data_IF_087314929984
#
_entry.id   IF_087314929984
#
_cell.length_a   1.000
_cell.length_b   1.000
_cell.length_c   1.000
_cell.angle_alpha   90.00
_cell.angle_beta   90.00
_cell.angle_gamma   90.00
#
_symmetry.space_group_name_H-M   'P 1'
#
loop_
_entity.id
_entity.type
_entity.pdbx_description
1 polymer ?
#
# COMPACT_ATOMS: atom_id res chain seq x y z
N UNK A 1 -61.87 -5.45 -9.17
CA UNK A 1 -60.38 -5.56 -9.15
C UNK A 1 -59.57 -4.97 -10.24
N UNK A 2 -59.87 -3.21 -10.46
CA UNK A 2 -58.90 -2.69 -11.74
C UNK A 2 -57.95 -3.46 -12.12
N UNK A 3 -57.31 -4.25 -13.32
CA UNK A 3 -56.15 -4.81 -14.00
C UNK A 3 -54.88 -3.34 -13.74
N UNK A 4 -53.93 -3.94 -13.16
CA UNK A 4 -52.95 -2.86 -12.74
C UNK A 4 -52.40 -2.17 -14.02
N UNK A 5 -52.11 -0.86 -14.29
CA UNK A 5 -51.32 -0.27 -14.80
C UNK A 5 -50.35 -0.88 -16.02
N UNK A 6 -49.60 -1.76 -15.72
CA UNK A 6 -48.64 -2.28 -16.49
C UNK A 6 -49.36 -3.77 -16.85
N UNK A 7 -50.83 -4.15 -16.69
CA UNK A 7 -51.64 -5.44 -17.73
C UNK A 7 -51.70 -4.13 -18.79
N UNK A 8 -51.91 -3.05 -18.98
CA UNK A 8 -52.33 -2.31 -19.87
C UNK A 8 -51.32 -1.72 -21.00
N UNK A 9 -49.91 -1.57 -20.23
CA UNK A 9 -49.10 -1.52 -21.20
C UNK A 9 -48.30 -2.23 -21.48
N UNK A 10 -48.77 -4.27 -20.84
CA UNK A 10 -48.48 -5.35 -21.40
C UNK A 10 -49.70 -5.42 -23.08
N UNK A 11 -50.88 -4.72 -22.58
CA UNK A 11 -51.14 -4.97 -23.60
C UNK A 11 -51.26 -4.28 -25.04
N UNK A 12 -50.84 -3.19 -24.60
CA UNK A 12 -50.60 -2.12 -26.23
C UNK A 12 -49.41 -2.93 -26.21
N UNK A 13 -48.20 -3.12 -25.66
CA UNK A 13 -46.95 -3.62 -26.05
C UNK A 13 -47.36 -5.05 -27.36
N UNK A 14 -48.38 -6.01 -26.97
CA UNK A 14 -48.85 -7.34 -27.26
C UNK A 14 -49.64 -6.58 -28.26
N UNK A 15 -50.57 -5.81 -28.77
CA UNK A 15 -51.21 -5.56 -29.61
C UNK A 15 -50.33 -4.72 -30.82
N UNK A 16 -49.16 -4.36 -30.89
CA UNK A 16 -48.09 -4.04 -31.61
C UNK A 16 -47.82 -4.28 -32.52
N UNK A 17 -47.53 -5.56 -31.85
CA UNK A 17 -46.39 -7.33 -32.12
C UNK A 17 -46.79 -7.47 -33.05
N UNK A 18 -47.89 -7.35 -34.51
CA UNK A 18 -48.11 -7.52 -35.23
C UNK A 18 -49.08 -6.96 -36.14
N UNK A 19 -48.73 -5.42 -36.63
CA UNK A 19 -49.11 -5.37 -38.57
C UNK A 19 -49.55 -6.32 -38.91
N UNK A 20 -50.28 -7.36 -39.56
CA UNK A 20 -50.18 -7.85 -40.48
C UNK A 20 -50.23 -6.81 -41.64
N UNK A 21 -48.98 -6.35 -41.91
CA UNK A 21 -48.88 -5.79 -43.15
C UNK A 21 -48.96 -6.71 -44.42
N UNK A 22 -50.03 -6.64 -45.28
CA UNK A 22 -49.96 -7.68 -45.92
C UNK A 22 -49.15 -7.35 -46.82
N UNK A 23 -48.48 -8.28 -46.95
CA UNK A 23 -47.01 -8.16 -47.87
C UNK A 23 -47.34 -7.97 -49.34
N UNK A 24 -47.19 -6.92 -49.90
CA UNK A 24 -47.46 -6.63 -51.64
C UNK A 24 -46.43 -7.90 -52.16
N UNK A 25 -47.36 -8.74 -52.73
CA UNK A 25 -46.69 -9.41 -53.64
C UNK A 25 -45.50 -9.46 -54.42
N UNK A 26 -44.53 -9.90 -54.79
CA UNK A 26 -43.41 -8.93 -54.95
C UNK A 26 -43.36 -8.84 -56.76
N UNK A 27 -44.44 -7.81 -56.86
CA UNK A 27 -44.63 -7.54 -58.43
C UNK A 27 -43.81 -6.99 -58.99
N UNK A 28 -42.98 -7.75 -59.96
CA UNK A 28 -42.10 -7.08 -61.00
C UNK A 28 -41.11 -6.09 -60.28
N UNK A 29 -40.21 -6.48 -59.26
CA UNK A 29 -39.53 -5.54 -58.58
C UNK A 29 -38.22 -5.40 -59.24
N UNK A 30 -37.44 -6.34 -60.28
CA UNK A 30 -36.30 -6.22 -60.56
C UNK A 30 -35.91 -4.79 -61.50
N UNK A 31 -36.66 -4.81 -62.61
CA UNK A 31 -37.08 -3.94 -63.83
C UNK A 31 -37.31 -2.64 -62.75
N UNK A 32 -37.47 -2.14 -61.89
CA UNK A 32 -38.31 -1.07 -61.33
C UNK A 32 -36.83 -0.98 -60.47
N UNK A 33 -35.85 -1.59 -60.06
CA UNK A 33 -34.81 -1.47 -58.97
C UNK A 33 -33.76 -1.34 -60.23
N UNK A 34 -33.99 -1.97 -61.62
CA UNK A 34 -32.82 -1.74 -62.62
C UNK A 34 -32.74 -0.54 -62.96
N UNK A 35 -34.40 0.80 -63.07
CA UNK A 35 -34.78 1.58 -63.73
C UNK A 35 -34.31 2.37 -62.29
N UNK A 36 -34.35 2.02 -61.56
CA UNK A 36 -34.05 3.23 -60.04
C UNK A 36 -32.56 3.32 -60.20
N UNK A 37 -31.63 1.98 -60.18
CA UNK A 37 -30.22 1.78 -59.99
C UNK A 37 -29.36 2.84 -61.41
N UNK A 38 -30.23 2.64 -62.68
CA UNK A 38 -29.62 3.38 -63.60
C UNK A 38 -29.49 4.86 -63.47
N UNK A 39 -30.95 5.37 -62.68
CA UNK A 39 -31.58 6.75 -62.69
C UNK A 39 -30.34 6.99 -61.28
N UNK A 40 -30.00 6.31 -60.72
CA UNK A 40 -29.27 6.81 -59.78
C UNK A 40 -27.91 6.97 -60.24
N UNK A 41 -26.86 6.00 -60.75
CA UNK A 41 -25.99 5.85 -61.53
C UNK A 41 -25.82 7.45 -62.26
N UNK A 42 -26.89 7.58 -63.44
CA UNK A 42 -26.94 8.85 -63.92
C UNK A 42 -26.96 10.05 -63.03
N UNK A 43 -27.69 9.95 -61.69
CA UNK A 43 -27.47 11.54 -60.85
C UNK A 43 -25.89 11.49 -60.35
N UNK A 44 -25.49 10.25 -60.03
CA UNK A 44 -24.23 10.66 -59.34
C UNK A 44 -22.98 10.97 -60.58
N UNK A 45 -22.87 10.51 -61.57
CA UNK A 45 -22.48 11.27 -62.69
C UNK A 45 -22.51 12.64 -63.02
N UNK A 46 -23.87 12.95 -62.52
CA UNK A 46 -23.92 14.09 -63.74
C UNK A 46 -23.93 15.01 -62.22
N UNK A 47 -23.83 14.66 -60.96
CA UNK A 47 -23.25 14.80 -59.90
C UNK A 47 -21.57 15.22 -59.64
N UNK A 48 -21.32 14.24 -60.36
CA UNK A 48 -19.59 13.93 -60.47
C UNK A 48 -19.06 15.23 -61.35
N UNK A 49 -19.80 15.04 -62.31
CA UNK A 49 -19.20 16.16 -63.42
C UNK A 49 -19.49 17.70 -63.26
N UNK A 50 -20.14 17.72 -62.18
CA UNK A 50 -20.77 19.14 -61.36
C UNK A 50 -19.73 19.39 -60.28
N UNK A 51 -19.16 18.77 -59.69
CA UNK A 51 -18.24 18.51 -58.55
C UNK A 51 -16.35 19.11 -59.82
N UNK A 52 -16.70 17.92 -61.07
CA UNK A 52 -15.04 18.27 -61.38
C UNK A 52 -15.42 19.57 -62.41
N UNK A 53 -16.09 20.15 -62.47
CA UNK A 53 -16.55 21.45 -63.08
C UNK A 53 -16.40 22.53 -62.02
N UNK A 54 -16.47 22.56 -61.09
CA UNK A 54 -16.42 23.42 -60.11
C UNK A 54 -15.25 23.04 -59.40
N UNK A 55 -14.44 22.32 -59.28
CA UNK A 55 -12.56 21.88 -59.23
C UNK A 55 -11.92 22.50 -60.32
N UNK A 56 -12.29 22.41 -61.40
CA UNK A 56 -11.57 22.96 -62.74
C UNK A 56 -11.86 24.55 -62.31
N UNK A 57 -12.84 25.09 -62.18
CA UNK A 57 -13.51 26.77 -62.06
C UNK A 57 -12.55 27.32 -61.13
N UNK A 58 -12.88 26.56 -59.90
CA UNK A 58 -12.03 26.74 -59.03
C UNK A 58 -10.18 26.96 -59.12
N UNK A 59 -9.80 25.67 -60.06
CA UNK A 59 -8.23 25.85 -60.35
C UNK A 59 -8.29 26.86 -61.21
N UNK A 60 -8.93 27.46 -61.94
CA UNK A 60 -8.44 28.26 -63.00
C UNK A 60 -8.96 29.76 -62.32
N UNK A 61 -9.66 29.92 -61.36
CA UNK A 61 -9.63 31.22 -60.66
C UNK A 61 -8.67 31.12 -59.71
N UNK A 62 -7.74 29.76 -59.02
CA UNK A 62 -6.44 30.27 -58.08
C UNK A 62 -5.40 30.62 -59.52
N UNK A 63 -5.12 29.86 -60.07
CA UNK A 63 -3.59 30.00 -61.46
C UNK A 63 -4.50 31.72 -61.97
N UNK A 64 -5.37 32.11 -61.99
CA UNK A 64 -5.80 33.60 -62.91
C UNK A 64 -5.49 34.77 -61.49
N UNK A 65 -5.60 34.25 -60.60
CA UNK A 65 -5.55 34.89 -59.12
C UNK A 65 -3.55 34.90 -58.90
N UNK A 66 -3.34 33.79 -59.19
CA UNK A 66 -1.96 33.94 -59.24
C UNK A 66 -0.54 34.62 -60.29
N UNK A 67 -1.28 34.46 -61.62
CA UNK A 67 -0.81 35.35 -62.79
C UNK A 67 -0.80 36.56 -62.33
N UNK A 68 -1.63 36.81 -61.53
CA UNK A 68 -2.27 38.32 -61.69
C UNK A 68 -1.00 39.21 -60.16
N UNK A 69 -0.86 38.51 -59.55
CA UNK A 69 0.11 39.12 -58.77
C UNK A 69 1.30 39.41 -59.27
N UNK A 70 1.49 38.66 -60.42
CA UNK A 70 2.71 39.43 -61.42
C UNK A 70 2.52 40.36 -62.53
N UNK A 71 1.66 40.21 -62.84
CA UNK A 71 1.01 41.43 -63.68
C UNK A 71 0.39 42.59 -63.14
N UNK A 72 0.62 44.10 -62.95
CA UNK A 72 0.60 44.54 -62.30
C UNK A 72 -1.13 45.44 -62.44
N UNK A 73 -1.92 44.86 -62.50
CA UNK A 73 -3.34 45.17 -62.55
C UNK A 73 -3.70 46.32 -61.82
N UNK A 74 -4.79 47.43 -61.98
CA UNK A 74 -5.62 48.76 -61.68
C UNK A 74 -6.57 47.99 -60.40
N UNK A 75 -6.09 48.86 -59.39
CA UNK A 75 -6.81 48.23 -58.07
C UNK A 75 -8.45 48.66 -58.21
N UNK A 76 -8.95 49.34 -59.31
CA UNK A 76 -10.18 49.39 -59.99
C UNK A 76 -10.40 48.18 -60.52
N UNK A 77 -10.08 47.18 -61.06
CA UNK A 77 -10.31 46.21 -61.90
C UNK A 77 -10.18 45.17 -60.75
N UNK A 78 -9.40 44.76 -59.70
CA UNK A 78 -9.16 44.02 -58.57
C UNK A 78 -10.81 44.03 -58.16
N UNK A 79 -11.47 45.00 -57.89
CA UNK A 79 -12.15 45.74 -57.01
C UNK A 79 -13.51 45.28 -57.52
N UNK A 80 -14.02 45.51 -58.64
CA UNK A 80 -15.07 45.23 -59.41
C UNK A 80 -14.78 43.25 -59.90
N UNK A 81 -13.86 42.72 -60.20
CA UNK A 81 -13.56 41.65 -60.22
C UNK A 81 -14.02 40.56 -59.04
N UNK A 82 -13.89 41.42 -57.74
CA UNK A 82 -13.98 40.69 -56.72
C UNK A 82 -15.27 40.65 -56.26
N UNK A 83 -16.03 41.94 -56.60
CA UNK A 83 -17.80 42.08 -56.75
C UNK A 83 -18.09 40.91 -57.50
N UNK A 84 -18.06 40.51 -58.46
CA UNK A 84 -18.39 39.81 -59.37
C UNK A 84 -18.40 38.63 -59.36
N UNK A 85 -16.80 38.43 -58.05
CA UNK A 85 -17.21 37.05 -57.81
C UNK A 85 -18.12 36.72 -56.32
N UNK A 86 -17.97 37.61 -56.05
CA UNK A 86 -19.39 37.39 -54.91
C UNK A 86 -20.46 38.29 -55.26
N UNK A 87 -20.99 38.17 -56.49
CA UNK A 87 -21.82 38.14 -57.08
C UNK A 87 -22.54 36.66 -58.13
N UNK A 88 -21.00 35.86 -58.15
CA UNK A 88 -21.56 34.76 -58.68
C UNK A 88 -21.39 33.62 -57.75
N UNK A 89 -20.62 33.61 -56.66
CA UNK A 89 -20.99 32.98 -55.72
C UNK A 89 -22.39 32.60 -54.90
N UNK A 90 -23.04 34.00 -55.05
CA UNK A 90 -24.18 34.10 -54.26
C UNK A 90 -25.50 33.24 -55.23
N UNK A 91 -24.82 32.82 -56.60
CA UNK A 91 -25.87 32.68 -57.63
C UNK A 91 -25.40 31.08 -57.69
N UNK A 92 -24.33 30.31 -57.57
CA UNK A 92 -24.15 28.90 -58.08
C UNK A 92 -23.62 28.08 -56.87
N UNK A 93 -25.55 27.77 -56.25
CA UNK A 93 -25.82 26.56 -55.48
C UNK A 93 -26.49 25.70 -56.35
N UNK A 94 -25.70 24.42 -56.04
CA UNK A 94 -26.25 22.98 -56.62
C UNK A 94 -27.79 22.47 -56.33
N UNK A 95 -28.47 22.94 -57.41
CA UNK A 95 -30.22 23.09 -56.94
C UNK A 95 -30.84 21.67 -57.23
N UNK A 96 -30.92 20.11 -56.76
CA UNK A 96 -30.88 19.14 -57.24
C UNK A 96 -32.36 19.25 -57.82
N UNK A 97 -32.33 18.56 -59.36
CA UNK A 97 -33.68 18.10 -59.75
C UNK A 97 -34.91 17.75 -59.55
N UNK A 98 -36.26 17.76 -59.66
CA UNK A 98 -37.22 17.12 -58.57
C UNK A 98 -37.30 15.57 -59.17
N UNK A 99 -36.70 14.66 -59.95
CA UNK A 99 -36.22 13.72 -60.00
C UNK A 99 -34.96 13.02 -59.60
N UNK A 100 -34.60 14.14 -58.48
CA UNK A 100 -32.84 13.56 -58.12
C UNK A 100 -33.19 12.26 -56.85
N UNK A 101 -32.61 11.52 -57.51
CA UNK A 101 -32.73 10.30 -55.86
C UNK A 101 -31.75 9.68 -55.26
N UNK A 102 -30.51 11.06 -55.65
CA UNK A 102 -29.18 10.97 -54.40
C UNK A 102 -30.27 11.38 -52.78
N UNK A 103 -30.82 12.29 -52.88
CA UNK A 103 -31.29 12.62 -51.59
C UNK A 103 -32.16 11.46 -51.09
N UNK A 104 -33.15 10.96 -51.53
CA UNK A 104 -33.92 9.41 -50.90
C UNK A 104 -32.38 8.41 -50.76
N UNK A 105 -31.86 8.13 -51.65
CA UNK A 105 -30.86 7.12 -51.57
C UNK A 105 -29.84 7.29 -50.24
N UNK A 106 -29.47 8.50 -50.27
CA UNK A 106 -28.53 8.99 -48.59
C UNK A 106 -29.54 8.70 -47.65
N UNK A 107 -30.37 9.32 -47.54
CA UNK A 107 -31.14 9.31 -46.05
C UNK A 107 -31.95 7.90 -46.17
N UNK A 108 -31.85 6.95 -47.00
CA UNK A 108 -32.30 5.67 -47.04
C UNK A 108 -30.94 4.56 -46.38
N UNK A 109 -29.62 4.98 -46.65
CA UNK A 109 -28.45 4.85 -46.27
C UNK A 109 -28.39 4.91 -44.84
N UNK A 110 -28.71 6.28 -44.84
CA UNK A 110 -28.59 6.75 -43.42
C UNK A 110 -29.24 6.00 -41.95
N UNK A 111 -30.38 5.73 -42.88
CA UNK A 111 -31.50 5.55 -41.87
C UNK A 111 -31.33 3.79 -41.58
N UNK A 112 -30.71 2.97 -42.49
CA UNK A 112 -29.94 1.70 -42.40
C UNK A 112 -29.32 1.34 -41.69
N UNK A 113 -28.19 2.52 -41.62
CA UNK A 113 -26.76 2.83 -40.72
C UNK A 113 -27.35 2.75 -39.30
N UNK A 114 -28.32 3.79 -38.96
CA UNK A 114 -29.13 3.95 -37.74
C UNK A 114 -29.63 2.62 -37.32
N UNK A 115 -30.68 2.22 -37.78
CA UNK A 115 -31.21 1.09 -37.76
C UNK A 115 -30.43 -0.28 -37.22
N UNK A 116 -28.97 -0.59 -37.82
CA UNK A 116 -27.81 -1.57 -37.73
C UNK A 116 -27.57 -1.29 -36.50
N UNK A 117 -27.13 -0.21 -35.93
CA UNK A 117 -26.56 0.58 -34.70
C UNK A 117 -27.59 0.48 -33.58
N UNK A 118 -28.57 0.85 -33.69
CA UNK A 118 -29.54 0.47 -32.82
C UNK A 118 -29.90 -0.82 -32.58
N UNK A 119 -30.01 -1.64 -33.58
CA UNK A 119 -30.16 -3.77 -33.47
C UNK A 119 -28.79 -4.38 -32.37
N UNK A 120 -27.25 -3.18 -32.92
CA UNK A 120 -26.01 -3.95 -32.07
C UNK A 120 -26.62 -3.09 -30.67
N UNK A 121 -26.95 -1.90 -30.30
CA UNK A 121 -26.64 -1.28 -29.06
C UNK A 121 -27.79 -1.98 -28.64
N UNK A 122 -29.08 -2.38 -28.75
CA UNK A 122 -30.05 -3.21 -28.19
C UNK A 122 -29.60 -4.97 -27.83
N UNK A 123 -28.87 -5.38 -28.75
CA UNK A 123 -28.55 -6.67 -27.99
C UNK A 123 -27.69 -6.62 -27.19
N UNK A 124 -26.39 -5.87 -27.19
CA UNK A 124 -25.75 -5.59 -26.08
C UNK A 124 -26.31 -5.21 -24.89
N UNK A 125 -27.55 -4.38 -24.71
CA UNK A 125 -28.09 -4.04 -23.28
C UNK A 125 -28.94 -5.08 -22.67
N UNK A 126 -29.22 -6.19 -24.33
CA UNK A 126 -29.82 -7.18 -23.30
C UNK A 126 -28.78 -8.72 -22.98
N UNK A 127 -27.83 -8.40 -23.42
CA UNK A 127 -26.46 -9.35 -22.65
C UNK A 127 -26.53 -8.61 -21.58
N UNK A 128 -26.20 -7.48 -21.28
CA UNK A 128 -25.55 -7.29 -20.00
C UNK A 128 -26.96 -6.96 -18.85
N UNK A 129 -27.99 -6.71 -19.45
CA UNK A 129 -29.35 -7.23 -18.43
C UNK A 129 -29.69 -8.63 -18.27
N UNK A 130 -28.93 -9.45 -18.78
CA UNK A 130 -28.90 -11.16 -18.70
C UNK A 130 -28.07 -11.27 -17.49
N UNK A 131 -26.77 -10.51 -17.70
CA UNK A 131 -25.61 -11.04 -16.74
C UNK A 131 -25.88 -9.74 -15.41
N UNK A 132 -26.49 -9.36 -15.54
CA UNK A 132 -27.01 -8.27 -14.04
C UNK A 132 -28.45 -8.91 -13.51
N UNK A 133 -28.98 -9.41 -13.89
CA UNK A 133 -29.93 -10.45 -13.61
C UNK A 133 -29.28 -11.77 -12.99
N UNK A 134 -28.75 -12.46 -13.09
CA UNK A 134 -28.04 -13.73 -12.93
C UNK A 134 -27.16 -13.00 -11.74
N UNK A 135 -26.30 -11.92 -11.76
CA UNK A 135 -25.65 -11.42 -10.71
C UNK A 135 -26.25 -11.23 -9.18
N UNK A 136 -27.60 -10.41 -9.85
CA UNK A 136 -28.87 -10.53 -8.74
C UNK A 136 -29.21 -11.58 -7.95
N UNK A 137 -29.65 -12.81 -8.84
CA UNK A 137 -30.14 -13.47 -8.45
C UNK A 137 -28.98 -13.91 -7.56
N UNK A 138 -27.97 -14.54 -7.59
CA UNK A 138 -26.17 -14.74 -7.14
C UNK A 138 -26.41 -13.78 -5.73
N UNK A 139 -26.19 -12.80 -5.72
CA UNK A 139 -26.23 -12.14 -4.48
C UNK A 139 -27.64 -12.10 -3.62
N UNK A 140 -28.65 -11.77 -4.55
CA UNK A 140 -29.64 -12.83 -3.07
C UNK A 140 -29.72 -14.54 -2.79
N UNK A 141 -29.24 -15.10 -2.99
CA UNK A 141 -28.40 -16.67 -2.55
C UNK A 141 -28.04 -16.48 -1.33
N UNK A 142 -26.90 -15.46 -2.20
CA UNK A 142 -25.52 -15.19 -0.90
C UNK A 142 -26.17 -14.67 0.30
N UNK A 143 -27.23 -13.70 0.22
CA UNK A 143 -27.59 -13.19 1.57
C UNK A 143 -28.67 -14.19 2.02
N UNK A 144 -29.30 -14.94 1.57
CA UNK A 144 -29.85 -16.23 2.28
C UNK A 144 -29.20 -16.68 2.92
N UNK A 145 -27.96 -17.65 2.25
CA UNK A 145 -27.43 -18.18 3.30
C UNK A 145 -26.53 -17.44 4.10
N UNK A 146 -26.13 -15.97 4.53
CA UNK A 146 -25.98 -15.95 5.29
C UNK A 146 -26.76 -15.23 6.66
N UNK A 147 -27.74 -15.34 6.37
CA UNK A 147 -29.13 -15.27 7.26
C UNK A 147 -29.27 -16.81 7.80
N UNK A 148 -29.19 -17.56 7.17
CA UNK A 148 -29.30 -18.69 7.51
C UNK A 148 -28.22 -19.46 8.69
N UNK A 149 -27.22 -18.47 8.30
CA UNK A 149 -26.06 -18.55 9.35
C UNK A 149 -26.06 -18.26 10.26
N UNK A 150 -26.54 -16.86 10.25
CA UNK A 150 -26.66 -16.35 11.34
C UNK A 150 -27.94 -16.38 11.87
N UNK A 151 -29.06 -17.00 12.02
CA UNK A 151 -29.77 -17.52 12.73
C UNK A 151 -29.52 -18.94 13.34
N UNK A 152 -28.83 -19.81 12.51
CA UNK A 152 -27.92 -20.91 12.86
C UNK A 152 -26.93 -20.49 13.81
N UNK A 153 -26.52 -19.34 14.27
CA UNK A 153 -25.61 -19.18 15.37
C UNK A 153 -26.24 -18.82 16.48
N UNK A 154 -27.41 -17.84 16.10
CA UNK A 154 -28.47 -17.55 17.29
C UNK A 154 -28.54 -18.42 17.85
N UNK A 155 -29.18 -19.67 17.03
CA UNK A 155 -29.88 -20.87 17.78
C UNK A 155 -28.33 -21.64 18.66
N UNK A 156 -27.05 -21.78 18.05
CA UNK A 156 -25.89 -22.29 18.76
C UNK A 156 -25.60 -21.22 19.68
N UNK A 157 -25.43 -20.36 20.09
CA UNK A 157 -25.45 -19.07 21.27
C UNK A 157 -26.26 -19.92 21.95
N UNK A 158 -27.80 -19.79 21.90
CA UNK A 158 -28.95 -20.01 22.90
C UNK A 158 -29.03 -21.39 23.54
N UNK A 159 -28.42 -21.80 22.63
CA UNK A 159 -28.20 -23.78 22.92
C UNK A 159 -27.25 -23.54 23.96
N UNK A 160 -25.74 -23.41 23.54
CA UNK A 160 -24.59 -23.39 24.69
C UNK A 160 -24.34 -22.04 25.51
N UNK A 161 -25.21 -21.39 26.56
CA UNK A 161 -24.48 -19.97 26.64
C UNK A 161 -23.62 -19.94 27.89
N UNK A 162 -23.31 -21.25 28.54
CA UNK A 162 -22.12 -21.38 29.25
C UNK A 162 -20.88 -21.98 28.67
N UNK A 163 -21.01 -22.17 26.90
CA UNK A 163 -19.36 -22.39 26.70
C UNK A 163 -19.15 -20.95 25.88
N UNK A 164 -20.04 -20.45 26.00
CA UNK A 164 -19.42 -19.00 25.18
C UNK A 164 -19.19 -17.91 26.36
N UNK A 165 -19.88 -18.35 27.44
CA UNK A 165 -19.33 -17.40 28.70
C UNK A 165 -17.58 -18.23 29.12
N UNK A 166 -17.61 -19.49 29.16
CA UNK A 166 -16.05 -20.01 29.38
C UNK A 166 -15.24 -20.21 28.60
N UNK A 167 -15.77 -19.41 26.77
CA UNK A 167 -14.57 -19.12 26.26
C UNK A 167 -14.15 -16.96 26.41
N UNK A 168 -14.79 -16.64 27.13
CA UNK A 168 -15.35 -15.18 27.28
C UNK A 168 -14.31 -15.04 28.41
N UNK A 169 -14.33 -16.16 29.31
CA UNK A 169 -13.70 -16.09 30.39
C UNK A 169 -12.32 -16.68 30.39
N UNK A 170 -12.13 -17.65 28.89
CA UNK A 170 -10.50 -17.87 28.84
C UNK A 170 -9.64 -16.53 27.79
N UNK A 171 -10.38 -15.86 26.98
CA UNK A 171 -10.10 -14.55 26.30
C UNK A 171 -9.16 -13.27 26.95
N UNK A 172 -10.34 -12.81 28.67
CA UNK A 172 -10.18 -12.47 29.36
C UNK A 172 -8.95 -12.39 30.42
N UNK A 173 -8.50 -14.07 30.24
CA UNK A 173 -7.58 -14.62 31.38
C UNK A 173 -5.96 -14.66 30.58
N UNK A 174 -6.41 -14.74 29.43
CA UNK A 174 -5.11 -14.54 28.26
C UNK A 174 -5.08 -13.07 28.00
N UNK A 175 -5.52 -12.21 28.16
CA UNK A 175 -5.78 -10.65 27.59
C UNK A 175 -4.88 -10.44 29.39
N UNK A 176 -5.30 -10.44 30.50
CA UNK A 176 -4.70 -10.32 31.71
C UNK A 176 -3.39 -11.04 32.48
N UNK A 177 -3.13 -12.52 31.93
CA UNK A 177 -1.56 -12.63 32.06
C UNK A 177 -0.57 -11.77 30.61
N UNK A 178 -1.43 -11.33 29.27
CA UNK A 178 -0.08 -10.96 28.77
C UNK A 178 0.06 -9.47 29.24
N UNK A 179 -1.07 -8.96 29.90
CA UNK A 179 -0.45 -7.58 30.36
C UNK A 179 0.24 -7.53 31.66
N UNK A 180 0.11 -8.74 32.71
CA UNK A 180 0.72 -9.31 33.62
C UNK A 180 2.28 -8.96 33.03
N UNK A 181 3.17 -10.70 32.30
CA UNK A 181 3.86 -10.40 31.79
C UNK A 181 4.75 -9.49 31.35
N UNK A 182 4.09 -8.15 31.13
CA UNK A 182 4.92 -7.39 30.53
C UNK A 182 4.96 -6.22 31.06
N UNK A 183 4.76 -6.24 32.15
CA UNK A 183 4.68 -5.25 33.68
C UNK A 183 5.69 -5.98 34.07
N UNK A 184 5.90 -7.55 34.96
CA UNK A 184 7.11 -8.35 35.17
C UNK A 184 8.38 -8.07 34.37
N UNK A 185 8.20 -7.81 33.02
CA UNK A 185 9.43 -7.79 32.20
C UNK A 185 9.62 -6.12 32.51
N UNK A 186 9.13 -5.08 32.35
CA UNK A 186 9.61 -3.77 32.52
C UNK A 186 9.75 -3.45 34.02
N UNK A 187 9.41 -4.29 35.06
CA UNK A 187 9.76 -4.50 36.43
C UNK A 187 11.55 -4.58 36.73
N UNK A 188 11.43 -6.07 35.65
CA UNK A 188 12.85 -6.60 35.83
C UNK A 188 14.10 -5.81 34.83
N UNK A 189 13.52 -5.34 33.91
CA UNK A 189 14.08 -4.06 32.93
C UNK A 189 14.48 -2.89 33.82
N UNK A 190 14.10 -2.18 35.02
CA UNK A 190 13.57 -1.23 35.89
C UNK A 190 14.78 -1.62 36.79
N UNK A 191 15.04 -2.68 37.66
CA UNK A 191 16.22 -3.54 38.29
C UNK A 191 17.30 -3.68 37.88
N UNK A 192 17.57 -3.92 36.77
CA UNK A 192 18.37 -4.23 35.97
C UNK A 192 19.35 -2.95 35.74
N UNK A 193 18.33 -2.02 35.18
CA UNK A 193 18.92 -0.60 34.87
C UNK A 193 19.84 -0.19 36.35
N UNK A 194 19.15 -0.07 37.42
CA UNK A 194 19.17 0.06 38.89
C UNK A 194 20.44 -0.61 39.63
N UNK A 195 20.61 -1.88 39.03
CA UNK A 195 22.00 -2.36 39.18
C UNK A 195 22.99 -2.17 38.33
N UNK A 196 22.74 -1.97 37.29
CA UNK A 196 23.94 -1.45 36.25
C UNK A 196 24.46 -0.26 36.72
N UNK A 197 23.47 0.48 37.06
CA UNK A 197 23.76 2.08 37.65
C UNK A 197 24.83 2.23 39.50
N UNK A 198 24.35 1.18 40.67
CA UNK A 198 24.82 0.94 41.19
C UNK A 198 26.52 0.11 41.26
N UNK A 199 26.56 -0.84 40.07
CA UNK A 199 27.90 -1.83 39.76
C UNK A 199 28.52 0.13 39.19
N UNK A 200 28.21 0.39 38.21
CA UNK A 200 29.20 2.01 37.76
C UNK A 200 29.72 2.75 39.12
N UNK A 201 28.43 2.86 40.05
CA UNK A 201 29.11 3.74 40.76
C UNK A 201 30.27 3.11 42.23
N UNK A 202 29.72 1.37 42.38
CA UNK A 202 30.89 1.26 42.87
C UNK A 202 32.06 0.92 42.83
N UNK A 203 32.35 1.01 41.46
CA UNK A 203 33.55 0.91 40.50
C UNK A 203 33.96 1.97 40.47
N UNK A 204 33.06 2.91 40.57
CA UNK A 204 34.15 4.70 40.66
C UNK A 204 34.29 4.76 42.12
N UNK A 205 33.90 4.12 42.96
CA UNK A 205 34.46 4.34 44.31
C UNK A 205 35.54 3.77 44.52
N UNK A 206 35.35 2.45 44.45
CA UNK A 206 36.62 1.15 44.57
C UNK A 206 37.96 1.96 43.80
N UNK A 207 37.54 2.43 42.60
CA UNK A 207 39.25 3.05 41.95
C UNK A 207 39.60 4.09 42.74
N UNK A 208 38.18 5.04 43.31
CA UNK A 208 38.86 5.80 44.35
C UNK A 208 39.61 6.02 45.45
N UNK A 209 38.61 5.19 45.95
CA UNK A 209 39.82 4.19 47.35
C UNK A 209 41.18 3.72 47.43
N UNK A 210 41.65 2.89 46.06
CA UNK A 210 42.32 2.32 45.63
C UNK A 210 43.87 3.43 45.45
N UNK A 211 43.02 4.67 44.63
CA UNK A 211 44.16 5.87 43.87
C UNK A 211 44.47 6.36 45.66
N UNK A 212 43.13 6.60 46.26
CA UNK A 212 43.68 7.28 47.64
C UNK A 212 44.26 6.43 48.33
N UNK A 213 44.40 4.93 48.80
CA UNK A 213 44.89 4.33 49.63
C UNK A 213 46.87 4.35 48.66
N UNK A 214 46.71 4.37 47.41
CA UNK A 214 47.96 3.67 46.89
C UNK A 214 48.76 5.04 47.48
N UNK A 215 48.16 7.12 47.07
CA UNK A 215 48.72 7.74 47.21
C UNK A 215 49.25 8.06 48.39
N UNK A 216 48.77 7.07 49.75
CA UNK A 216 48.98 7.29 51.09
C UNK A 216 50.18 6.11 51.25
N UNK A 217 50.14 5.22 50.87
CA UNK A 217 51.46 4.43 50.53
C UNK A 217 52.48 4.91 50.31
N UNK A 218 52.06 5.85 49.05
CA UNK A 218 53.31 6.17 48.14
C UNK A 218 54.09 6.98 49.51
N UNK A 219 53.20 8.08 50.42
CA UNK A 219 53.69 8.86 51.05
C UNK A 219 54.68 8.55 52.36
N UNK A 220 54.56 6.52 52.86
CA UNK A 220 55.09 6.33 53.47
C UNK A 220 55.93 5.82 53.06
N UNK A 221 56.01 5.36 51.91
CA UNK A 221 57.34 4.42 51.47
C UNK A 221 58.21 5.69 50.26
N UNK A 222 59.13 5.29 50.29
CA UNK A 222 60.27 5.56 49.59
C UNK A 222 60.34 5.09 47.88
N UNK A 223 60.27 3.55 47.84
CA UNK A 223 60.61 2.71 47.31
C UNK A 223 59.44 3.03 45.90
N UNK A 224 58.31 4.10 45.98
CA UNK A 224 57.55 3.68 44.46
C UNK A 224 57.65 5.47 43.95
N UNK A 225 59.06 5.89 44.05
CA UNK A 225 59.22 6.94 42.85
C UNK A 225 58.35 7.28 41.39
N UNK A 226 58.38 6.02 40.90
CA UNK A 226 57.83 6.25 39.22
C UNK A 226 56.31 6.12 38.77
N UNK A 227 55.93 7.14 37.84
CA UNK A 227 54.98 6.92 37.71
C UNK A 227 53.82 5.82 36.88
N UNK A 228 55.15 5.20 36.27
CA UNK A 228 54.77 4.04 35.80
C UNK A 228 54.59 2.57 36.12
N UNK A 229 55.08 2.98 37.68
CA UNK A 229 54.77 1.79 38.85
C UNK A 229 54.10 1.79 39.30
N UNK A 230 53.44 2.82 39.99
CA UNK A 230 52.07 3.39 40.19
C UNK A 230 51.10 3.09 39.25
N UNK A 231 50.64 2.97 38.04
CA UNK A 231 49.95 2.51 37.08
C UNK A 231 49.88 1.07 36.87
N UNK A 232 51.33 0.64 37.06
CA UNK A 232 51.22 -1.21 37.33
C UNK A 232 50.73 -1.85 38.05
N UNK A 233 50.53 -0.95 39.34
CA UNK A 233 50.24 -1.27 41.13
C UNK A 233 48.82 -0.99 40.92
N UNK A 234 48.39 -0.20 40.66
CA UNK A 234 46.64 0.10 40.30
C UNK A 234 46.38 -1.06 39.60
N UNK A 235 46.84 -1.11 38.39
CA UNK A 235 46.47 -2.32 37.56
C UNK A 235 46.28 -3.97 38.26
N UNK A 236 47.09 -4.02 38.74
CA UNK A 236 47.68 -5.39 39.79
C UNK A 236 46.37 -5.25 40.60
N UNK A 237 46.23 -4.78 41.64
CA UNK A 237 44.78 -4.21 42.57
C UNK A 237 43.74 -4.29 42.05
N UNK A 238 43.55 -3.89 40.74
CA UNK A 238 42.37 -3.68 40.42
C UNK A 238 41.84 -5.38 39.58
N UNK A 239 43.03 -5.72 39.15
CA UNK A 239 43.14 -7.57 38.77
C UNK A 239 42.88 -8.12 40.16
N UNK A 240 43.31 -7.82 41.22
CA UNK A 240 42.88 -8.77 42.26
C UNK A 240 41.87 -8.98 42.86
N UNK A 241 41.38 -7.63 42.78
CA UNK A 241 39.36 -7.11 42.92
C UNK A 241 38.25 -7.72 42.00
N UNK A 242 39.16 -7.84 40.77
CA UNK A 242 38.02 -8.03 39.44
C UNK A 242 37.99 -9.97 39.70
N UNK A 243 39.22 -10.41 39.94
CA UNK A 243 39.34 -11.53 40.35
C UNK A 243 38.63 -12.04 41.72
N UNK A 244 38.70 -11.65 42.98
CA UNK A 244 37.78 -11.84 43.84
C UNK A 244 36.30 -11.79 43.61
N UNK A 245 35.96 -10.58 42.82
CA UNK A 245 34.57 -10.59 42.48
C UNK A 245 33.94 -11.30 41.85
N UNK A 246 34.94 -11.75 40.16
CA UNK A 246 34.31 -12.75 39.58
C UNK A 246 34.36 -14.16 40.14
N UNK A 247 35.12 -14.78 41.42
CA UNK A 247 35.15 -15.49 42.25
C UNK A 247 33.36 -15.75 43.12
N UNK A 248 33.51 -14.32 43.11
CA UNK A 248 32.02 -14.22 44.12
C UNK A 248 30.54 -14.88 43.29
N UNK A 249 31.23 -14.05 41.95
CA UNK A 249 29.73 -14.37 41.03
C UNK A 249 29.51 -15.81 40.52
N UNK A 250 31.23 -16.76 40.28
CA UNK A 250 30.76 -18.24 40.04
C UNK A 250 30.48 -18.54 41.50
N UNK A 251 30.86 -18.33 42.78
CA UNK A 251 30.11 -18.62 43.37
C UNK A 251 28.64 -19.15 44.20
N UNK A 252 27.81 -18.04 43.76
CA UNK A 252 26.66 -17.85 43.50
C UNK A 252 25.70 -18.39 42.33
N UNK A 253 26.72 -18.59 41.44
CA UNK A 253 25.85 -19.27 40.19
C UNK A 253 25.99 -21.14 40.34
N UNK A 254 27.14 -21.50 41.20
CA UNK A 254 26.70 -22.97 41.64
C UNK A 254 26.31 -22.96 42.90
N UNK A 255 25.80 -21.83 43.70
CA UNK A 255 25.89 -22.92 45.25
C UNK A 255 26.52 -23.35 45.66
N UNK A 256 27.94 -23.16 45.20
CA UNK A 256 29.35 -23.83 46.19
C UNK A 256 29.94 -22.84 46.63
N UNK A 257 29.76 -23.38 48.38
CA UNK A 257 30.65 -22.69 49.14
C UNK A 257 32.13 -23.04 49.15
N UNK A 258 32.84 -23.70 48.71
CA UNK A 258 33.67 -24.54 48.55
C UNK A 258 35.05 -23.52 47.98
N UNK A 259 34.20 -22.75 46.95
CA UNK A 259 35.37 -22.30 45.95
C UNK A 259 36.32 -21.02 46.46
N UNK A 260 37.23 -21.32 46.95
CA UNK A 260 38.73 -20.56 47.16
C UNK A 260 39.29 -20.01 46.32
N UNK A 261 39.53 -18.40 46.24
CA UNK A 261 40.56 -17.75 45.63
C UNK A 261 41.95 -17.91 46.02
N UNK A 262 43.04 -18.75 45.10
CA UNK A 262 44.57 -18.81 44.86
C UNK A 262 45.14 -17.88 44.66
N UNK A 263 45.39 -16.57 45.73
CA UNK A 263 46.36 -15.43 44.98
C UNK A 263 47.78 -15.70 45.62
N UNK A 264 48.60 -15.22 44.85
CA UNK A 264 50.15 -15.58 45.12
C UNK A 264 50.48 -14.05 45.08
N UNK A 265 50.99 -13.53 46.58
CA UNK A 265 50.86 -12.17 46.70
C UNK A 265 51.61 -11.29 46.17
N UNK A 266 51.81 -10.20 45.74
CA UNK A 266 53.21 -9.25 45.09
C UNK A 266 53.49 -8.69 46.72
N UNK A 267 54.87 -7.61 47.12
CA UNK A 267 54.68 -7.04 48.30
C UNK A 267 53.45 -6.10 48.61
N UNK A 268 53.18 -5.65 47.42
CA UNK A 268 52.15 -4.43 47.12
C UNK A 268 50.62 -5.51 47.73
N UNK A 269 50.10 -6.43 47.03
CA UNK A 269 48.98 -6.76 47.23
C UNK A 269 48.82 -7.43 48.63
N UNK A 270 49.84 -7.78 49.76
CA UNK A 270 49.85 -8.59 50.87
C UNK A 270 49.86 -7.45 51.49
N UNK A 271 49.69 -5.77 51.60
CA UNK A 271 49.30 -4.62 52.39
C UNK A 271 47.83 -4.42 51.81
N UNK A 272 47.18 -4.60 50.92
CA UNK A 272 45.72 -4.87 50.62
C UNK A 272 45.01 -5.70 50.87
N UNK A 273 45.46 -6.82 50.94
CA UNK A 273 45.03 -8.43 51.64
C UNK A 273 44.64 -7.62 53.23
N UNK A 274 45.91 -7.64 53.57
CA UNK A 274 46.02 -7.32 54.91
C UNK A 274 44.85 -6.62 56.08
N UNK A 275 45.12 -5.48 54.58
CA UNK A 275 43.96 -4.47 55.65
C UNK A 275 41.98 -5.07 54.70
N UNK A 276 42.33 -5.66 54.07
CA UNK A 276 40.75 -6.40 53.64
C UNK A 276 40.99 -7.19 54.43
N UNK A 277 41.35 -8.05 55.10
CA UNK A 277 41.14 -8.83 56.27
C UNK A 277 41.28 -8.31 57.39
N UNK A 278 41.67 -7.22 58.01
CA UNK A 278 41.83 -6.11 58.81
C UNK A 278 40.44 -5.71 59.00
N UNK A 279 39.52 -4.88 57.84
CA UNK A 279 38.25 -4.93 58.47
C UNK A 279 37.08 -5.75 58.00
N UNK A 280 37.27 -7.25 57.72
CA UNK A 280 36.76 -8.19 57.83
C UNK A 280 35.80 -8.08 56.59
N UNK A 281 36.81 -8.21 55.50
CA UNK A 281 35.83 -7.79 54.06
C UNK A 281 36.13 -9.15 53.32
N UNK A 282 37.42 -9.56 53.47
CA UNK A 282 38.18 -11.39 53.19
C UNK A 282 37.82 -11.66 54.36
N UNK A 283 37.84 -13.24 54.14
CA UNK A 283 37.84 -14.73 55.06
C UNK A 283 39.29 -15.26 54.58
N UNK A 284 40.16 -15.26 55.23
CA UNK A 284 41.11 -16.57 55.00
C UNK A 284 40.97 -17.73 55.37
N UNK A 285 41.21 -18.77 54.70
CA UNK A 285 41.07 -20.09 55.43
C UNK A 285 42.55 -20.32 56.07
N UNK A 286 42.42 -21.34 57.17
CA UNK A 286 43.63 -21.34 58.01
C UNK A 286 44.78 -22.12 57.20
N UNK A 287 45.02 -22.61 55.96
CA UNK A 287 46.04 -23.31 55.40
C UNK A 287 46.83 -21.54 54.28
N UNK A 288 46.24 -20.34 54.43
CA UNK A 288 47.14 -19.42 54.02
C UNK A 288 48.46 -19.01 54.60
N UNK A 289 49.06 -19.40 53.36
CA UNK A 289 51.12 -18.76 54.16
C UNK A 289 50.95 -17.66 53.66
N UNK A 290 52.15 -16.94 53.68
CA UNK A 290 53.04 -15.80 53.23
C UNK A 290 53.17 -15.94 51.38
N UNK A 291 52.93 -17.04 51.10
CA UNK A 291 53.58 -17.56 49.74
C UNK A 291 52.34 -17.44 48.91
N UNK A 292 51.23 -18.06 49.82
CA UNK A 292 49.75 -18.03 48.87
C UNK A 292 48.60 -17.54 49.78
N UNK A 293 47.98 -16.92 49.79
CA UNK A 293 46.25 -16.84 50.45
C UNK A 293 45.51 -17.55 49.39
N UNK A 294 44.90 -18.03 50.60
CA UNK A 294 43.34 -18.65 49.60
C UNK A 294 41.99 -17.67 50.42
N UNK A 295 41.49 -16.59 49.45
CA UNK A 295 40.77 -16.03 49.95
C UNK A 295 39.25 -15.83 49.57
N UNK A 296 38.04 -15.32 50.56
CA UNK A 296 36.93 -15.37 49.99
C UNK A 296 36.44 -14.32 50.23
N UNK A 297 35.88 -13.68 49.59
CA UNK A 297 35.02 -12.53 49.80
C UNK A 297 33.62 -12.95 50.96
N UNK A 298 33.58 -12.07 51.87
CA UNK A 298 32.62 -12.34 52.92
C UNK A 298 31.29 -12.39 52.31
N UNK A 299 30.78 -12.95 52.79
CA UNK A 299 29.05 -12.75 52.18
C UNK A 299 28.51 -12.10 52.70
N UNK A 300 27.83 -10.51 51.86
CA UNK A 300 27.06 -10.17 52.77
C UNK A 300 26.11 -9.59 51.59
N UNK A 301 24.73 -9.78 52.59
CA UNK A 301 23.60 -10.10 52.32
C UNK A 301 23.25 -10.71 50.91
N UNK A 302 23.52 -12.68 50.93
CA UNK A 302 23.62 -13.56 50.35
C UNK A 302 22.32 -14.00 50.82
N UNK A 303 21.90 -14.19 52.45
CA UNK A 303 20.85 -14.47 52.86
C UNK A 303 19.23 -14.31 52.42
N UNK A 304 18.99 -14.57 51.27
CA UNK A 304 17.51 -14.32 50.76
C UNK A 304 16.84 -15.76 51.48
#
# INVERSE_FOLDING_TARGET
>A
MPGSKLDKVKAILSERATPKVDSPSPVRSDDVQLVYLNELEKDIENTETFSKQADKAIKTLKEGLEAQLDSGESELERKMRILALHDTYSKISYIPSKNDVIGISTASKEVNELIGKQAKISSNLQEEGTELDDQAENLKTLINDYNEMLVNLEKRIQKNPSKLEGLSLKENKIQESEISLKNQLNQTKDKLSEASRVEKHLQSHLNKIVAKFLSFQHWSNEDFADEEAFKRNIRLFADVVNKLVENLLKTIEYEDDSVWLEIQPSASDESLINILLRNGILVSRQDSSSESYYLKLRKYGIEF
#
